data_IF_113407293404
#
_entry.id   IF_113407293404
#
_cell.length_a   1.000
_cell.length_b   1.000
_cell.length_c   1.000
_cell.angle_alpha   90.00
_cell.angle_beta   90.00
_cell.angle_gamma   90.00
#
_symmetry.space_group_name_H-M   'P 1'
#
loop_
_entity.id
_entity.type
_entity.pdbx_description
1 polymer ?
#
# COMPACT_ATOMS: atom_id res chain seq x y z
N UNK A 1 -8.91 9.94 -12.03
CA UNK A 1 -10.07 9.09 -10.86
C UNK A 1 -8.72 8.79 -10.13
N UNK A 2 -8.91 8.58 -8.13
CA UNK A 2 -8.37 8.19 -7.44
C UNK A 2 -8.40 7.11 -6.93
N UNK A 3 -7.41 6.13 -6.49
CA UNK A 3 -7.18 4.91 -6.47
C UNK A 3 -5.97 4.87 -5.05
N UNK A 4 -6.56 3.84 -4.61
CA UNK A 4 -6.11 3.26 -2.75
C UNK A 4 -5.45 2.01 -3.28
N UNK A 5 -4.04 1.78 -2.84
CA UNK A 5 -3.38 0.52 -2.68
C UNK A 5 -2.51 0.60 -1.03
N UNK A 6 -2.41 -0.48 -0.62
CA UNK A 6 -1.55 -0.85 0.61
C UNK A 6 -0.97 -2.38 -0.14
N UNK A 7 0.29 -2.20 0.62
CA UNK A 7 1.09 -4.01 0.93
C UNK A 7 1.31 -4.44 -0.28
N UNK A 8 1.88 -3.47 -1.26
CA UNK A 8 1.74 -4.30 -2.63
C UNK A 8 2.88 -4.82 -2.54
N UNK A 9 3.99 -4.77 -2.13
CA UNK A 9 5.36 -5.76 -2.08
C UNK A 9 5.48 -6.22 -3.38
N UNK A 10 6.00 -5.82 -4.18
CA UNK A 10 6.73 -5.90 -5.53
C UNK A 10 8.05 -6.42 -4.89
N UNK A 11 8.52 -7.87 -5.56
CA UNK A 11 9.54 -8.37 -5.31
C UNK A 11 9.56 -9.73 -4.47
N UNK A 12 8.75 -8.99 -3.48
CA UNK A 12 8.81 -9.86 -2.29
C UNK A 12 8.19 -10.91 -1.75
N UNK A 13 9.28 -12.51 -2.88
CA UNK A 13 8.62 -13.42 -2.72
C UNK A 13 7.98 -14.08 -1.54
N UNK A 14 8.61 -13.65 -0.11
CA UNK A 14 8.34 -13.95 1.03
C UNK A 14 6.62 -13.84 1.30
N UNK A 15 5.92 -12.75 0.92
CA UNK A 15 5.06 -12.33 0.32
C UNK A 15 3.49 -13.06 0.46
N UNK A 16 4.08 -14.17 -0.44
CA UNK A 16 2.98 -15.26 -1.30
C UNK A 16 2.91 -16.04 0.20
N UNK A 17 3.81 -16.77 0.80
CA UNK A 17 3.58 -17.45 1.89
C UNK A 17 2.32 -16.99 2.90
N UNK A 18 3.22 -15.82 3.69
CA UNK A 18 2.51 -14.73 4.38
C UNK A 18 1.30 -13.82 4.19
N UNK A 19 0.93 -13.94 3.52
CA UNK A 19 -0.46 -13.36 2.76
C UNK A 19 -1.71 -14.47 2.63
N UNK A 20 -0.94 -15.62 2.17
CA UNK A 20 -1.68 -16.42 1.21
C UNK A 20 -1.63 -15.99 -0.02
N UNK A 21 -0.89 -15.63 -1.02
CA UNK A 21 -1.17 -14.99 -2.11
C UNK A 21 -1.51 -16.09 -3.28
N UNK A 22 -2.40 -16.12 -4.09
CA UNK A 22 -2.47 -17.32 -5.34
C UNK A 22 -1.53 -17.50 -6.50
N UNK A 23 -0.15 -17.14 -5.89
CA UNK A 23 0.95 -17.14 -7.48
C UNK A 23 1.49 -17.85 -6.81
N UNK A 24 2.39 -18.86 -7.99
CA UNK A 24 3.12 -20.48 -7.67
C UNK A 24 4.51 -19.45 -7.65
N UNK A 25 4.85 -17.85 -7.99
CA UNK A 25 6.06 -17.14 -7.76
C UNK A 25 6.05 -16.25 -7.57
N UNK A 26 7.06 -15.25 -6.86
CA UNK A 26 7.23 -13.72 -7.28
C UNK A 26 7.30 -13.44 -8.40
N UNK A 27 7.77 -14.03 -9.43
CA UNK A 27 7.99 -13.34 -10.73
C UNK A 27 6.24 -13.00 -11.39
N UNK A 28 5.74 -14.78 -11.30
CA UNK A 28 4.22 -14.36 -11.77
C UNK A 28 3.23 -13.62 -10.92
N UNK A 29 3.03 -13.23 -9.38
CA UNK A 29 2.80 -12.12 -8.61
C UNK A 29 3.04 -10.71 -9.32
N UNK A 30 4.88 -10.76 -9.37
CA UNK A 30 4.80 -9.31 -10.06
C UNK A 30 4.46 -8.92 -11.19
N UNK A 31 4.67 -9.69 -12.61
CA UNK A 31 3.77 -9.53 -13.23
C UNK A 31 2.32 -9.13 -13.14
N UNK A 32 1.71 -9.93 -12.87
CA UNK A 32 0.11 -10.00 -12.61
C UNK A 32 -0.18 -8.33 -12.07
N UNK A 33 0.69 -8.32 -10.94
CA UNK A 33 0.02 -7.00 -10.33
C UNK A 33 0.50 -5.69 -11.06
N UNK A 34 1.48 -5.98 -11.63
CA UNK A 34 1.65 -4.61 -12.62
C UNK A 34 0.50 -4.81 -13.67
N UNK A 35 -0.11 -5.73 -14.45
CA UNK A 35 -1.03 -6.12 -15.22
C UNK A 35 -1.86 -5.72 -14.65
N UNK A 36 -2.63 -5.52 -13.89
CA UNK A 36 -3.44 -5.09 -13.09
C UNK A 36 -3.46 -4.11 -12.90
N UNK A 37 -2.47 -3.43 -12.18
CA UNK A 37 -2.29 -1.59 -11.93
C UNK A 37 -2.47 -1.10 -13.87
N UNK A 38 -2.01 -1.68 -14.35
CA UNK A 38 -1.57 -1.27 -15.69
C UNK A 38 -3.43 -0.78 -16.77
N UNK A 39 -4.12 -2.15 -16.30
CA UNK A 39 -5.39 -2.16 -16.94
C UNK A 39 -6.40 -1.43 -16.30
N UNK A 40 -6.54 -0.54 -15.29
CA UNK A 40 -6.81 -0.46 -14.39
C UNK A 40 -6.61 1.35 -14.02
N UNK A 41 -5.21 1.64 -14.14
CA UNK A 41 -5.03 2.90 -14.03
C UNK A 41 -4.40 3.62 -15.33
N UNK A 42 -5.15 4.72 -15.65
CA UNK A 42 -5.15 5.88 -16.47
C UNK A 42 -3.58 6.77 -16.45
N UNK A 43 -3.12 7.34 -17.01
CA UNK A 43 -2.06 8.62 -17.21
C UNK A 43 -2.66 9.31 -16.08
N UNK A 44 -4.37 9.86 -16.57
CA UNK A 44 -4.56 10.82 -15.91
C UNK A 44 -5.09 10.60 -14.34
N UNK A 45 -4.97 9.61 -13.90
CA UNK A 45 -5.50 9.51 -12.57
C UNK A 45 -4.04 8.86 -11.51
N UNK A 46 -4.84 8.75 -10.61
CA UNK A 46 -3.90 9.32 -9.06
C UNK A 46 -3.79 7.85 -8.03
N UNK A 47 -2.63 7.12 -8.17
CA UNK A 47 -2.81 6.09 -7.10
C UNK A 47 -1.84 6.54 -5.57
N UNK A 48 -2.85 6.44 -4.94
CA UNK A 48 -2.09 6.07 -3.63
C UNK A 48 -1.84 5.48 -2.80
N UNK A 49 -0.45 4.77 -2.34
CA UNK A 49 -0.16 4.01 -2.42
C UNK A 49 0.21 4.44 -0.72
N UNK A 50 -0.47 3.39 0.27
CA UNK A 50 -0.45 3.37 1.21
C UNK A 50 0.66 2.32 2.10
N UNK A 51 1.59 2.57 1.89
CA UNK A 51 2.98 1.98 1.98
C UNK A 51 3.17 0.45 1.62
N UNK A 52 4.55 0.02 2.20
CA UNK A 52 4.87 -1.25 1.95
C UNK A 52 5.13 -1.62 -0.16
N UNK A 53 5.59 -0.61 -0.37
CA UNK A 53 5.21 -0.53 -2.20
C UNK A 53 6.32 -1.90 -2.72
N UNK A 54 7.60 -1.53 -2.53
CA UNK A 54 8.21 -2.28 -3.82
C UNK A 54 9.24 -3.14 -2.40
N UNK A 55 9.41 -4.00 -2.37
CA UNK A 55 10.62 -4.82 -1.58
C UNK A 55 11.89 -5.00 -2.10
N UNK A 56 12.49 -3.89 -2.35
CA UNK A 56 14.28 -3.79 -3.31
C UNK A 56 14.57 -2.72 -2.61
N UNK A 57 15.97 -2.97 -3.03
CA UNK A 57 16.86 -1.70 -2.87
C UNK A 57 15.87 -0.26 -3.27
N UNK A 58 16.21 0.93 -2.87
CA UNK A 58 16.27 2.00 -3.54
C UNK A 58 16.41 2.30 -4.94
N UNK A 59 17.82 1.92 -4.94
CA UNK A 59 18.19 1.85 -6.48
C UNK A 59 17.40 0.96 -7.58
N UNK A 60 16.98 0.37 -7.24
CA UNK A 60 16.05 -0.82 -8.16
C UNK A 60 14.86 0.16 -8.09
N UNK A 61 13.95 0.17 -7.76
CA UNK A 61 12.81 1.67 -7.32
C UNK A 61 12.69 2.21 -8.72
N UNK A 62 13.63 2.85 -9.49
CA UNK A 62 13.09 3.26 -11.25
C UNK A 62 12.74 2.43 -11.58
N UNK A 63 13.02 1.19 -11.83
CA UNK A 63 12.91 0.34 -12.97
C UNK A 63 11.23 -0.29 -12.59
N UNK A 64 11.03 -0.27 -11.22
CA UNK A 64 9.32 -0.65 -11.12
C UNK A 64 8.68 0.46 -11.70
N UNK A 65 9.06 1.48 -11.25
CA UNK A 65 7.76 2.43 -11.40
C UNK A 65 7.74 3.36 -12.58
N UNK A 66 9.01 2.37 -13.61
CA UNK A 66 8.84 3.00 -15.06
C UNK A 66 7.79 1.97 -15.35
N UNK A 67 7.50 0.81 -14.82
CA UNK A 67 6.49 0.11 -15.45
C UNK A 67 5.15 0.29 -15.03
N UNK A 68 4.76 1.50 -14.08
CA UNK A 68 3.95 1.26 -13.52
C UNK A 68 2.87 2.10 -14.14
N UNK A 69 1.54 2.63 -14.29
CA UNK A 69 0.91 4.09 -14.94
C UNK A 69 0.64 4.79 -14.23
N UNK A 70 0.26 6.45 -14.83
CA UNK A 70 -0.43 7.17 -13.25
C UNK A 70 0.57 7.84 -12.48
N UNK A 71 -0.27 8.78 -11.76
CA UNK A 71 0.69 9.83 -10.83
C UNK A 71 0.20 9.00 -9.57
N UNK A 72 1.67 9.01 -9.04
CA UNK A 72 1.81 8.29 -7.43
C UNK A 72 1.76 9.36 -6.78
N UNK A 73 1.16 9.02 -5.43
CA UNK A 73 1.50 9.74 -3.91
C UNK A 73 2.01 8.80 -3.00
N UNK A 74 3.05 8.10 -2.63
CA UNK A 74 3.48 7.31 -1.85
C UNK A 74 3.42 8.30 -0.06
N UNK A 75 2.12 7.36 0.40
CA UNK A 75 2.29 7.51 2.02
C UNK A 75 3.35 6.20 2.49
N UNK A 76 4.12 6.66 3.46
CA UNK A 76 5.42 5.79 3.86
C UNK A 76 5.26 4.44 4.60
N UNK A 77 5.07 3.54 4.75
CA UNK A 77 5.14 2.11 5.23
C UNK A 77 6.07 2.24 6.25
N UNK A 78 6.01 0.73 6.86
CA UNK A 78 7.30 0.67 7.97
C UNK A 78 8.74 -0.25 7.12
N UNK A 79 8.51 -0.61 5.98
CA UNK A 79 9.60 -1.59 5.20
C UNK A 79 10.16 -0.62 4.46
N UNK A 80 9.27 0.83 3.79
CA UNK A 80 9.50 1.86 2.81
C UNK A 80 10.98 1.95 2.88
N UNK A 81 12.01 2.44 2.54
CA UNK A 81 13.29 3.43 2.14
C UNK A 81 12.66 5.22 3.02
N UNK A 82 13.44 5.55 3.98
CA UNK A 82 13.12 6.67 4.97
C UNK A 82 14.07 7.64 3.85
N UNK A 83 14.68 7.62 2.83
CA UNK A 83 15.21 8.70 1.84
C UNK A 83 15.33 8.11 0.77
N UNK A 84 14.88 8.90 -0.28
CA UNK A 84 14.97 8.40 -1.55
C UNK A 84 15.66 9.55 -2.35
N UNK A 85 16.21 8.89 -3.37
CA UNK A 85 16.73 9.68 -4.36
C UNK A 85 16.08 10.49 -5.63
N UNK A 86 17.22 11.21 -6.21
CA UNK A 86 16.30 12.16 -6.77
C UNK A 86 15.63 11.57 -8.47
N UNK A 87 16.50 9.96 -8.43
CA UNK A 87 15.86 9.52 -9.41
C UNK A 87 14.69 8.75 -9.49
N UNK A 88 14.40 8.35 -8.05
CA UNK A 88 12.97 7.75 -7.67
C UNK A 88 11.97 8.73 -7.34
N UNK A 89 12.42 9.75 -6.46
CA UNK A 89 11.62 10.83 -6.54
C UNK A 89 10.34 11.66 -7.60
N UNK A 90 11.23 11.32 -9.02
CA UNK A 90 10.38 12.09 -9.61
C UNK A 90 8.74 11.71 -10.15
N UNK A 91 9.10 10.36 -9.97
CA UNK A 91 7.87 9.31 -10.23
C UNK A 91 6.88 9.36 -8.97
N UNK A 92 7.25 10.23 -8.51
CA UNK A 92 6.03 10.53 -7.13
C UNK A 92 5.63 11.83 -7.56
N UNK A 93 4.30 11.99 -7.30
CA UNK A 93 4.03 14.06 -6.68
C UNK A 93 4.24 14.06 -5.33
N UNK A 94 4.23 13.52 -4.81
CA UNK A 94 4.77 13.56 -3.12
C UNK A 94 4.95 12.25 -2.49
N UNK A 95 5.50 12.40 -1.73
CA UNK A 95 6.24 11.32 -0.30
C UNK A 95 5.67 11.74 0.58
N UNK A 96 5.24 10.94 1.36
CA UNK A 96 5.16 11.69 3.23
C UNK A 96 4.90 10.29 3.94
N UNK A 97 4.37 10.79 5.42
CA UNK A 97 4.24 9.79 6.66
C UNK A 97 3.23 9.67 6.83
N UNK A 98 1.86 10.68 6.41
CA UNK A 98 0.87 11.23 6.80
C UNK A 98 0.24 12.17 5.52
N UNK A 99 -1.26 11.59 5.36
CA UNK A 99 -1.09 12.67 4.22
C UNK A 99 -3.27 12.80 4.48
N UNK A 100 -3.39 14.40 4.34
CA UNK A 100 -5.10 14.83 4.30
C UNK A 100 -5.66 15.20 3.05
N UNK A 101 -6.34 14.36 2.44
CA UNK A 101 -6.97 15.08 0.98
C UNK A 101 -8.55 15.03 1.39
N UNK A 102 -9.05 15.58 0.23
CA UNK A 102 -10.22 15.58 -0.62
C UNK A 102 -10.60 14.88 -1.08
N UNK A 103 -11.37 13.66 -1.45
CA UNK A 103 -11.48 12.94 -2.25
C UNK A 103 -13.66 12.55 -2.75
N UNK A 104 -14.11 13.27 -3.84
CA UNK A 104 -15.10 12.92 -3.68
C UNK A 104 -16.10 13.98 -2.53
N UNK A 105 -15.26 15.05 -2.51
CA UNK A 105 -16.33 15.86 -1.08
C UNK A 105 -15.95 15.35 0.39
N UNK A 106 -15.43 14.53 0.41
CA UNK A 106 -14.98 13.54 1.54
C UNK A 106 -13.52 14.29 1.79
N UNK A 107 -13.32 14.13 3.36
CA UNK A 107 -12.24 14.08 4.08
C UNK A 107 -11.62 13.20 4.38
N UNK A 108 -10.48 12.93 3.59
CA UNK A 108 -9.63 11.31 4.05
C UNK A 108 -8.25 11.55 4.49
N UNK A 109 -7.85 10.53 5.76
CA UNK A 109 -6.73 10.67 6.15
C UNK A 109 -6.16 9.39 5.70
N UNK A 110 -4.48 9.64 5.34
CA UNK A 110 -4.11 8.44 4.72
C UNK A 110 -2.46 8.08 5.48
N UNK A 111 -2.32 7.06 5.96
CA UNK A 111 -1.67 6.78 6.61
C UNK A 111 -1.37 5.18 6.49
N UNK A 112 -0.31 4.30 6.65
CA UNK A 112 0.06 3.22 7.08
C UNK A 112 -0.74 2.60 8.03
N UNK A 113 0.20 3.04 9.31
CA UNK A 113 -0.11 2.58 10.34
C UNK A 113 -1.70 3.04 10.70
N UNK A 114 -2.57 1.76 11.51
CA UNK A 114 -3.45 2.65 11.91
C UNK A 114 -3.40 3.46 13.19
N UNK A 115 -4.19 4.67 13.02
CA UNK A 115 -3.93 6.02 14.09
C UNK A 115 -3.46 5.54 15.19
N UNK A 116 -4.58 4.65 15.80
CA UNK A 116 -5.29 3.62 17.15
C UNK A 116 -3.72 3.07 18.01
N UNK A 117 -3.33 2.49 17.10
CA UNK A 117 -1.85 2.03 17.22
C UNK A 117 -0.96 2.38 17.72
N UNK A 118 -0.73 3.49 17.29
CA UNK A 118 0.64 4.37 17.24
C UNK A 118 0.52 5.77 18.50
N UNK A 119 -0.13 5.97 18.54
CA UNK A 119 -0.90 6.76 19.78
C UNK A 119 -1.28 6.57 20.71
N UNK A 120 -1.21 5.15 21.31
CA UNK A 120 -1.65 4.29 22.31
C UNK A 120 -0.44 3.17 22.74
N UNK A 121 0.66 3.38 21.96
CA UNK A 121 1.75 2.39 22.55
C UNK A 121 3.21 2.73 23.64
N UNK A 122 2.68 3.98 23.96
CA UNK A 122 3.10 4.90 25.41
C UNK A 122 2.23 5.35 26.02
N UNK A 123 0.65 4.94 26.01
CA UNK A 123 -0.23 5.33 27.41
C UNK A 123 -0.45 3.55 28.01
N UNK A 124 -0.92 3.43 29.09
CA UNK A 124 -1.58 2.62 29.40
C UNK A 124 -3.08 2.14 28.47
N UNK A 125 -2.59 0.59 28.35
CA UNK A 125 -3.74 0.11 27.22
C UNK A 125 -5.33 1.12 27.80
N UNK A 126 -5.69 1.69 26.96
CA UNK A 126 -7.11 1.60 27.46
C UNK A 126 -7.60 0.30 27.38
N UNK A 127 -8.40 -0.14 28.39
CA UNK A 127 -9.65 -1.45 28.51
C UNK A 127 -10.49 -1.01 27.29
N UNK A 128 -10.62 -1.89 26.18
CA UNK A 128 -11.35 -2.07 25.15
C UNK A 128 -12.42 -2.57 26.14
N UNK A 129 -13.97 -2.30 26.41
CA UNK A 129 -14.95 -3.12 26.70
C UNK A 129 -15.50 -3.85 25.49
N UNK A 130 -15.18 -5.57 25.23
CA UNK A 130 -15.22 -6.20 24.83
C UNK A 130 -16.11 -6.60 24.99
N UNK A 131 -17.19 -6.61 24.74
CA UNK A 131 -18.28 -7.50 25.00
C UNK A 131 -18.05 -8.66 24.35
N UNK A 132 -18.12 -9.61 24.56
CA UNK A 132 -17.88 -11.17 24.41
C UNK A 132 -18.65 -11.50 23.33
N UNK A 133 -18.03 -11.71 22.22
CA UNK A 133 -18.48 -11.76 20.87
C UNK A 133 -17.09 -12.61 20.20
N UNK A 134 -17.29 -13.95 20.48
CA UNK A 134 -16.58 -14.88 19.53
C UNK A 134 -16.31 -14.93 18.58
N UNK A 135 -15.27 -14.30 17.39
CA UNK A 135 -15.46 -13.82 16.21
C UNK A 135 -13.27 -14.17 15.88
N UNK A 136 -13.38 -14.84 16.10
CA UNK A 136 -12.13 -15.52 15.03
C UNK A 136 -12.54 -15.86 14.03
N UNK A 137 -12.50 -15.08 13.23
CA UNK A 137 -12.32 -15.17 11.86
C UNK A 137 -12.91 -13.56 11.43
N UNK A 138 -12.66 -12.68 10.85
CA UNK A 138 -12.26 -11.57 10.03
C UNK A 138 -11.10 -10.59 10.50
N UNK A 139 -9.76 -10.82 10.36
CA UNK A 139 -9.16 -9.37 9.95
C UNK A 139 -9.43 -8.86 8.73
N UNK A 140 -9.43 -7.30 8.45
CA UNK A 140 -9.58 -6.94 6.91
C UNK A 140 -8.52 -7.74 6.35
N UNK A 141 -8.86 -8.40 5.09
CA UNK A 141 -7.94 -8.86 4.36
C UNK A 141 -7.25 -7.41 3.61
N UNK A 142 -5.83 -7.22 3.22
CA UNK A 142 -5.52 -6.17 2.88
C UNK A 142 -6.07 -5.41 1.81
N UNK A 143 -6.33 -4.23 1.72
CA UNK A 143 -6.45 -3.27 0.56
C UNK A 143 -6.03 -3.71 -0.56
N UNK A 144 -5.41 -4.96 -0.55
CA UNK A 144 -4.39 -5.44 -1.73
C UNK A 144 -5.69 -5.81 -2.67
N UNK A 145 -6.54 -6.47 -1.81
CA UNK A 145 -7.49 -7.34 -2.42
C UNK A 145 -8.71 -6.55 -3.28
N UNK A 146 -8.48 -4.98 -3.30
CA UNK A 146 -9.63 -3.88 -3.23
C UNK A 146 -9.23 -3.56 -5.06
N UNK A 147 -8.46 -3.78 -5.57
CA UNK A 147 -7.80 -3.54 -6.79
C UNK A 147 -7.67 -5.10 -7.68
N UNK A 148 -8.19 -6.15 -6.59
CA UNK A 148 -7.91 -7.46 -7.13
C UNK A 148 -8.99 -8.54 -7.47
N UNK A 149 -10.38 -7.63 -7.03
CA UNK A 149 -11.88 -7.82 -7.18
C UNK A 149 -12.97 -7.22 -7.90
N UNK A 150 -12.46 -6.30 -8.58
CA UNK A 150 -13.23 -5.83 -9.80
C UNK A 150 -12.81 -6.29 -10.96
N UNK A 151 -13.27 -7.74 -11.07
CA UNK A 151 -13.73 -8.42 -12.18
C UNK A 151 -14.87 -7.38 -14.03
#
# INVERSE_FOLDING_TARGET
>A
MNYYIADLHLGHANAIGFDGRPFADVTEMNETLIHRWNSTVSRADTVYVLGDFIWEKESLWPAWLERLTGNKVLVRGNHDPRQFSRATKRFFQDIADYKEITDTGRHVILCHFSTFQSIFSQAEKPRLLTGKGDHSQNAPRNASAALLNTA
#
